data_IF_383028751053
#
_entry.id   IF_383028751053
#
_cell.length_a   1.000
_cell.length_b   1.000
_cell.length_c   1.000
_cell.angle_alpha   90.00
_cell.angle_beta   90.00
_cell.angle_gamma   90.00
#
_symmetry.space_group_name_H-M   'P 1'
#
loop_
_entity.id
_entity.type
_entity.pdbx_description
1 polymer ?
#
# COMPACT_ATOMS: atom_id res chain seq x y z
N UNK A 1 -40.80 30.89 24.86
CA UNK A 1 -40.16 30.99 23.54
C UNK A 1 -39.07 31.12 23.21
N UNK A 2 -37.95 30.28 22.50
CA UNK A 2 -36.75 30.69 22.47
C UNK A 2 -36.51 31.47 20.89
N UNK A 3 -36.43 32.55 20.69
CA UNK A 3 -36.27 32.40 19.33
C UNK A 3 -34.82 32.25 19.16
N UNK A 4 -34.61 31.32 18.68
CA UNK A 4 -32.65 30.64 17.89
C UNK A 4 -32.65 31.72 17.24
N UNK A 5 -31.93 32.59 17.20
CA UNK A 5 -31.27 33.50 16.35
C UNK A 5 -30.77 32.60 15.06
N UNK A 6 -31.31 32.59 13.55
CA UNK A 6 -30.89 31.71 12.62
C UNK A 6 -29.37 31.21 12.60
N UNK A 7 -28.33 30.40 12.48
CA UNK A 7 -27.07 30.25 12.62
C UNK A 7 -26.26 30.64 11.29
N UNK A 8 -25.49 31.64 10.93
CA UNK A 8 -24.89 31.91 9.82
C UNK A 8 -23.90 30.62 9.79
N UNK A 9 -23.43 30.11 9.94
CA UNK A 9 -22.36 29.19 9.43
C UNK A 9 -23.04 27.68 9.77
N UNK A 10 -23.56 27.19 8.61
CA UNK A 10 -24.29 25.76 8.78
C UNK A 10 -24.01 24.99 7.59
N UNK A 11 -24.45 23.23 7.84
CA UNK A 11 -23.49 22.62 7.35
C UNK A 11 -25.16 22.13 5.84
N UNK A 12 -24.38 22.50 4.55
CA UNK A 12 -25.06 21.90 2.82
C UNK A 12 -25.03 20.70 2.97
N UNK A 13 -25.72 19.98 3.88
CA UNK A 13 -26.25 18.56 3.29
C UNK A 13 -27.32 17.92 2.52
N UNK A 14 -27.41 17.07 1.94
CA UNK A 14 -28.72 16.94 0.89
C UNK A 14 -29.98 16.85 1.35
N UNK A 15 -29.83 16.68 2.91
CA UNK A 15 -31.42 16.77 3.34
C UNK A 15 -32.12 18.56 3.64
N UNK A 16 -31.02 19.44 4.53
CA UNK A 16 -30.87 20.60 3.72
C UNK A 16 -31.16 21.39 2.74
N UNK A 17 -30.50 20.51 1.59
CA UNK A 17 -30.59 21.30 0.41
C UNK A 17 -31.70 21.02 -0.25
N UNK A 18 -32.38 19.68 0.08
CA UNK A 18 -33.84 19.51 -0.37
C UNK A 18 -34.91 19.75 0.08
N UNK A 19 -34.59 19.93 1.33
CA UNK A 19 -35.75 20.80 2.21
C UNK A 19 -35.50 22.25 1.83
N UNK A 20 -34.64 23.10 1.11
CA UNK A 20 -35.01 24.15 1.21
C UNK A 20 -35.07 24.93 -0.43
N UNK A 21 -35.05 23.36 -0.85
CA UNK A 21 -35.43 23.52 -2.24
C UNK A 21 -37.16 23.56 -2.45
N UNK A 22 -37.88 22.07 -1.71
CA UNK A 22 -38.99 21.97 -1.58
C UNK A 22 -39.64 23.11 -0.89
N UNK A 23 -38.93 24.36 -0.11
CA UNK A 23 -40.01 24.94 0.89
C UNK A 23 -39.74 26.27 -0.31
N UNK A 24 -38.98 27.01 -1.50
CA UNK A 24 -39.06 27.44 -2.10
C UNK A 24 -40.46 28.01 -3.10
N UNK A 25 -40.97 29.27 -2.92
CA UNK A 25 -41.96 29.37 -3.25
C UNK A 25 -42.34 30.27 -4.51
N UNK A 26 -41.37 31.30 -4.48
CA UNK A 26 -41.59 32.47 -5.17
C UNK A 26 -39.83 32.14 -6.33
N UNK A 27 -38.86 31.93 -5.66
CA UNK A 27 -37.50 31.92 -6.40
C UNK A 27 -36.76 30.39 -5.83
N UNK A 28 -35.93 29.67 -7.05
CA UNK A 28 -35.06 29.25 -7.27
C UNK A 28 -34.06 28.89 -7.42
N UNK A 29 -32.98 29.46 -7.72
CA UNK A 29 -31.32 29.38 -8.12
C UNK A 29 -30.54 28.31 -7.52
N UNK A 30 -30.20 27.33 -8.51
CA UNK A 30 -29.28 26.54 -8.05
C UNK A 30 -28.39 26.07 -8.79
N UNK A 31 -26.88 26.16 -8.07
CA UNK A 31 -25.27 26.81 -8.78
C UNK A 31 -24.72 25.58 -7.84
N UNK A 32 -24.13 24.51 -8.56
CA UNK A 32 -22.93 23.60 -8.37
C UNK A 32 -21.91 22.89 -9.51
N UNK A 33 -21.24 22.31 -8.90
CA UNK A 33 -20.64 21.26 -9.96
C UNK A 33 -20.99 20.69 -10.07
N UNK A 34 -21.52 20.11 -9.10
CA UNK A 34 -22.53 18.65 -9.91
C UNK A 34 -23.78 18.20 -8.79
N UNK A 35 -24.25 17.33 -8.70
CA UNK A 35 -25.35 17.08 -8.08
C UNK A 35 -25.45 15.79 -7.32
N UNK A 36 -26.27 15.45 -6.59
CA UNK A 36 -26.36 13.79 -5.78
C UNK A 36 -28.17 13.92 -6.14
N UNK A 37 -28.29 12.23 -5.75
CA UNK A 37 -29.23 12.05 -6.76
C UNK A 37 -30.43 12.86 -5.50
N UNK A 38 -30.41 12.80 -3.82
CA UNK A 38 -31.62 13.34 -3.29
C UNK A 38 -31.81 14.83 -4.19
N UNK A 39 -30.87 16.27 -4.09
CA UNK A 39 -31.10 17.09 -4.41
C UNK A 39 -31.31 16.88 -5.80
N UNK A 40 -31.11 16.22 -6.87
CA UNK A 40 -31.86 15.79 -8.16
C UNK A 40 -33.14 15.90 -8.00
N UNK A 41 -33.29 15.02 -7.23
CA UNK A 41 -34.82 14.75 -6.99
C UNK A 41 -35.38 16.14 -6.22
N UNK A 42 -35.42 16.52 -5.68
CA UNK A 42 -35.98 17.67 -5.26
C UNK A 42 -35.86 19.08 -6.62
N UNK A 43 -34.85 18.71 -6.89
CA UNK A 43 -35.11 19.76 -8.32
C UNK A 43 -35.67 19.43 -8.81
N UNK A 44 -36.20 18.20 -9.61
CA UNK A 44 -36.78 17.65 -10.82
C UNK A 44 -38.67 17.91 -10.53
N UNK A 45 -38.43 17.56 -9.37
CA UNK A 45 -40.15 18.17 -8.36
C UNK A 45 -40.89 19.28 -8.47
N UNK A 46 -39.81 20.57 -8.54
CA UNK A 46 -40.11 21.85 -8.53
C UNK A 46 -40.18 22.12 -9.65
N UNK A 47 -39.78 21.41 -11.21
CA UNK A 47 -40.02 21.65 -12.19
C UNK A 47 -41.41 22.13 -12.64
N UNK A 48 -42.46 20.82 -12.84
CA UNK A 48 -43.35 21.34 -13.38
C UNK A 48 -44.21 23.02 -12.97
N UNK A 49 -43.61 23.90 -11.66
CA UNK A 49 -43.91 24.80 -11.18
C UNK A 49 -43.59 25.92 -12.19
N UNK A 50 -42.67 25.74 -13.09
CA UNK A 50 -42.17 26.50 -13.65
C UNK A 50 -42.70 27.54 -14.41
N UNK A 51 -42.48 28.70 -14.32
CA UNK A 51 -43.21 30.32 -14.90
C UNK A 51 -44.23 30.56 -13.24
N UNK A 52 -44.74 29.70 -12.55
CA UNK A 52 -45.26 30.29 -10.97
C UNK A 52 -43.94 30.44 -10.55
N UNK A 53 -43.05 29.50 -10.17
CA UNK A 53 -41.78 29.59 -9.50
C UNK A 53 -40.71 29.65 -10.63
N UNK A 54 -40.07 31.25 -10.29
CA UNK A 54 -38.46 30.96 -10.96
C UNK A 54 -37.93 30.49 -10.72
N UNK A 55 -37.38 29.56 -11.73
CA UNK A 55 -36.28 28.46 -11.43
C UNK A 55 -34.75 28.74 -12.29
N UNK A 56 -33.95 28.67 -11.45
CA UNK A 56 -32.72 29.08 -12.51
C UNK A 56 -31.51 27.14 -11.92
N UNK A 57 -31.25 26.92 -12.92
CA UNK A 57 -29.82 25.59 -12.59
C UNK A 57 -29.34 25.76 -13.35
N UNK A 58 -27.76 25.53 -12.61
CA UNK A 58 -26.37 25.93 -13.59
C UNK A 58 -25.51 24.84 -12.68
N UNK A 59 -25.10 24.05 -14.17
CA UNK A 59 -24.20 22.98 -13.64
C UNK A 59 -22.28 23.03 -14.30
N UNK A 60 -21.73 22.52 -13.82
CA UNK A 60 -20.34 22.62 -14.55
C UNK A 60 -20.11 22.03 -15.65
N UNK A 61 -21.10 21.03 -15.99
CA UNK A 61 -21.27 20.06 -17.06
C UNK A 61 -19.67 19.83 -17.68
N UNK A 62 -18.43 19.46 -16.58
CA UNK A 62 -17.23 18.21 -16.80
C UNK A 62 -17.53 17.57 -16.41
N UNK A 63 -17.57 16.09 -17.14
CA UNK A 63 -17.32 14.82 -16.39
C UNK A 63 -16.52 14.46 -14.80
N UNK A 64 -14.95 15.40 -15.42
CA UNK A 64 -14.30 14.89 -13.88
C UNK A 64 -14.72 15.81 -12.67
N UNK A 65 -16.02 16.39 -12.59
CA UNK A 65 -16.57 16.89 -11.33
C UNK A 65 -17.22 16.03 -10.74
N UNK A 66 -17.68 14.66 -11.75
CA UNK A 66 -18.60 13.56 -11.14
C UNK A 66 -17.18 12.37 -10.58
N UNK A 67 -16.89 12.47 -11.46
CA UNK A 67 -15.05 11.83 -11.18
C UNK A 67 -14.42 12.37 -9.76
N UNK A 68 -14.17 13.41 -9.47
CA UNK A 68 -14.10 13.83 -7.76
C UNK A 68 -14.84 13.61 -6.75
N UNK A 69 -16.12 13.05 -7.61
CA UNK A 69 -17.44 12.75 -6.32
C UNK A 69 -17.84 14.11 -5.79
N UNK A 70 -18.45 14.63 -6.63
CA UNK A 70 -19.43 16.04 -6.52
C UNK A 70 -20.74 15.88 -6.24
N UNK A 71 -20.81 14.65 -7.23
CA UNK A 71 -22.34 14.17 -7.60
C UNK A 71 -21.98 12.89 -8.68
N UNK A 72 -23.46 12.34 -8.80
CA UNK A 72 -23.36 11.29 -9.60
C UNK A 72 -24.46 11.35 -10.68
N UNK A 73 -23.87 10.75 -11.91
CA UNK A 73 -24.26 10.62 -13.20
C UNK A 73 -25.50 10.52 -13.14
N UNK A 74 -26.08 9.17 -12.19
CA UNK A 74 -27.43 8.90 -12.31
C UNK A 74 -28.41 10.42 -11.67
N UNK A 75 -27.79 10.85 -10.99
CA UNK A 75 -28.64 12.34 -10.72
C UNK A 75 -28.89 13.49 -11.54
N UNK A 76 -27.38 13.63 -12.66
CA UNK A 76 -27.58 14.00 -14.02
C UNK A 76 -28.90 13.91 -14.94
N UNK A 77 -28.16 12.53 -15.16
CA UNK A 77 -29.74 11.88 -16.11
C UNK A 77 -31.30 11.89 -15.55
N UNK A 78 -31.69 11.98 -14.01
CA UNK A 78 -32.66 12.13 -13.42
C UNK A 78 -32.88 13.73 -13.84
N UNK A 79 -32.20 14.58 -13.64
CA UNK A 79 -32.55 15.85 -13.63
C UNK A 79 -32.44 16.49 -15.42
N UNK A 80 -31.55 16.10 -16.16
CA UNK A 80 -31.66 16.20 -17.21
C UNK A 80 -33.51 15.56 -18.04
N UNK A 81 -33.74 14.79 -17.92
CA UNK A 81 -34.93 13.46 -18.13
C UNK A 81 -35.86 14.81 -17.80
N UNK A 82 -36.00 14.85 -16.31
CA UNK A 82 -37.21 16.09 -16.06
C UNK A 82 -36.84 17.70 -16.93
N UNK A 83 -35.94 17.78 -16.70
CA UNK A 83 -35.85 19.28 -17.41
C UNK A 83 -36.50 19.45 -19.29
N UNK A 84 -35.80 17.89 -19.72
CA UNK A 84 -36.22 17.59 -21.06
C UNK A 84 -38.09 17.91 -20.93
N UNK A 85 -38.36 17.02 -20.36
CA UNK A 85 -40.05 16.73 -19.85
C UNK A 85 -41.09 18.45 -19.89
N UNK A 86 -40.22 18.92 -19.40
CA UNK A 86 -40.70 20.05 -18.45
C UNK A 86 -40.15 21.77 -19.33
N UNK A 87 -39.95 21.02 -20.87
CA UNK A 87 -39.16 22.06 -21.68
C UNK A 87 -38.36 23.54 -20.81
N UNK A 88 -37.78 23.09 -19.54
CA UNK A 88 -37.01 23.70 -18.68
C UNK A 88 -35.10 24.11 -19.59
N UNK A 89 -34.59 24.67 -19.70
CA UNK A 89 -33.42 25.15 -20.32
C UNK A 89 -32.47 24.81 -19.10
N UNK A 90 -31.63 23.60 -18.93
CA UNK A 90 -31.01 23.75 -17.76
C UNK A 90 -29.36 24.33 -18.21
N UNK A 91 -28.73 25.33 -17.50
CA UNK A 91 -27.30 25.91 -17.94
C UNK A 91 -26.20 25.35 -17.15
N UNK A 92 -25.23 25.91 -18.36
CA UNK A 92 -24.03 25.38 -17.83
C UNK A 92 -23.47 26.12 -17.83
N UNK A 93 -21.97 25.98 -16.80
CA UNK A 93 -20.66 26.88 -16.80
C UNK A 93 -19.78 26.27 -16.09
N UNK A 94 -18.31 26.16 -17.32
CA UNK A 94 -17.34 25.38 -16.81
C UNK A 94 -16.77 25.74 -15.93
N UNK A 95 -15.85 24.99 -14.96
CA UNK A 95 -15.55 25.74 -13.54
C UNK A 95 -15.72 26.63 -12.25
N UNK A 96 -16.94 25.56 -12.42
CA UNK A 96 -18.21 26.18 -10.99
C UNK A 96 -16.94 25.21 -10.03
N UNK A 97 -16.67 25.68 -9.02
CA UNK A 97 -16.24 25.25 -7.67
C UNK A 97 -17.23 25.81 -6.77
N UNK A 98 -17.67 25.98 -6.17
CA UNK A 98 -18.81 26.48 -5.28
C UNK A 98 -20.29 26.00 -5.02
N UNK A 99 -20.81 25.81 -4.42
CA UNK A 99 -22.89 25.55 -4.58
C UNK A 99 -22.91 26.99 -3.94
N UNK A 100 -24.17 27.37 -4.73
CA UNK A 100 -25.47 28.43 -3.78
C UNK A 100 -26.51 27.56 -4.56
N UNK A 101 -27.20 27.85 -3.73
CA UNK A 101 -28.93 28.08 -3.23
C UNK A 101 -29.67 29.02 -2.82
N UNK A 102 -30.34 29.42 -3.82
CA UNK A 102 -31.16 30.63 -3.13
C UNK A 102 -32.70 30.29 -3.76
N UNK A 103 -33.38 30.15 -2.18
CA UNK A 103 -34.80 29.79 -1.92
C UNK A 103 -35.51 31.10 -1.73
N UNK A 104 -36.20 31.74 -2.40
CA UNK A 104 -36.86 33.18 -1.97
C UNK A 104 -35.77 34.09 -1.49
N UNK A 105 -35.82 34.25 -0.16
CA UNK A 105 -34.96 34.94 0.57
C UNK A 105 -33.75 34.88 1.36
N UNK A 106 -33.68 33.21 1.34
CA UNK A 106 -32.62 32.35 2.08
C UNK A 106 -31.46 31.87 0.94
N UNK A 107 -30.63 32.60 0.95
CA UNK A 107 -29.17 32.34 0.28
C UNK A 107 -28.47 31.47 0.96
N UNK A 108 -28.00 30.44 0.32
CA UNK A 108 -26.54 29.35 1.11
C UNK A 108 -25.71 29.30 0.49
N UNK A 109 -24.58 29.52 0.41
CA UNK A 109 -23.15 29.62 -0.11
C UNK A 109 -22.38 28.38 0.40
N UNK A 110 -22.51 27.56 -0.07
CA UNK A 110 -21.63 26.45 -0.08
C UNK A 110 -20.01 25.63 -0.55
N UNK A 111 -19.15 25.15 0.09
CA UNK A 111 -18.18 24.15 -0.66
C UNK A 111 -18.96 22.84 -0.92
N UNK A 112 -18.82 22.31 -2.21
CA UNK A 112 -19.48 21.10 -2.36
C UNK A 112 -18.16 20.47 -1.71
N UNK A 113 -18.52 18.96 -1.36
CA UNK A 113 -17.36 18.18 -0.74
C UNK A 113 -17.28 17.31 -1.31
N UNK A 114 -15.83 16.65 -1.94
CA UNK A 114 -15.79 15.52 -2.87
C UNK A 114 -15.82 14.32 -1.95
N UNK A 115 -17.35 13.84 -2.45
CA UNK A 115 -17.08 12.57 -1.87
C UNK A 115 -16.40 11.35 -1.37
N UNK A 116 -14.89 11.27 -3.06
CA UNK A 116 -14.09 11.00 -2.78
C UNK A 116 -12.79 10.53 -1.64
N UNK A 117 -12.71 12.22 -1.26
CA UNK A 117 -11.49 12.82 -0.38
C UNK A 117 -12.37 12.84 1.23
N UNK A 118 -14.00 13.43 1.49
CA UNK A 118 -14.13 13.21 3.02
C UNK A 118 -15.52 12.98 2.44
N UNK A 119 -16.26 12.53 4.17
CA UNK A 119 -17.33 11.66 4.14
C UNK A 119 -18.32 13.35 4.00
N UNK A 120 -19.35 13.53 3.22
CA UNK A 120 -20.17 14.80 3.59
C UNK A 120 -20.37 15.13 4.81
N UNK A 121 -20.10 16.37 5.19
CA UNK A 121 -20.62 16.75 6.81
C UNK A 121 -21.67 16.33 7.08
N UNK A 122 -22.07 15.92 7.89
CA UNK A 122 -23.36 15.49 8.51
C UNK A 122 -24.27 15.86 9.69
N UNK A 123 -22.81 16.92 10.24
CA UNK A 123 -22.40 17.68 11.96
C UNK A 123 -22.60 18.71 11.49
N UNK A 124 -23.55 19.49 12.17
CA UNK A 124 -22.94 21.02 12.81
C UNK A 124 -21.73 21.14 13.09
N UNK A 125 -21.01 19.91 13.71
CA UNK A 125 -19.79 20.83 14.09
C UNK A 125 -18.63 21.24 13.01
N UNK A 126 -19.22 20.57 11.73
CA UNK A 126 -18.01 20.57 10.53
C UNK A 126 -19.14 21.63 9.87
N UNK A 127 -19.41 23.04 9.93
CA UNK A 127 -19.86 23.98 9.03
C UNK A 127 -18.80 23.87 7.49
N UNK A 128 -19.62 23.66 6.70
CA UNK A 128 -18.98 24.07 5.12
C UNK A 128 -20.10 25.13 4.07
N UNK A 129 -20.77 25.26 4.78
CA UNK A 129 -21.89 26.59 4.02
C UNK A 129 -22.20 27.35 4.84
N UNK A 130 -22.21 28.89 4.56
CA UNK A 130 -22.86 29.97 4.82
C UNK A 130 -24.52 30.82 4.68
N UNK A 131 -25.21 30.54 5.24
CA UNK A 131 -26.45 31.63 5.08
C UNK A 131 -26.25 33.14 5.11
N UNK A 132 -26.63 33.38 3.47
CA UNK A 132 -26.71 35.20 3.53
C UNK A 132 -28.42 35.45 3.34
N UNK A 133 -28.63 36.46 3.45
CA UNK A 133 -29.53 37.25 3.62
C UNK A 133 -29.61 38.63 3.46
N UNK A 134 -30.70 39.35 2.96
CA UNK A 134 -30.77 40.55 2.57
C UNK A 134 -30.19 40.90 0.95
N UNK A 135 -30.05 42.15 0.94
CA UNK A 135 -29.59 42.71 -0.47
C UNK A 135 -28.34 41.98 -1.07
N UNK A 136 -27.28 41.22 -0.46
CA UNK A 136 -26.43 40.50 -1.20
C UNK A 136 -26.88 39.17 -1.84
N UNK A 137 -28.38 38.73 -1.27
CA UNK A 137 -28.99 37.53 -1.89
C UNK A 137 -29.40 38.23 -2.88
N UNK A 138 -29.72 39.05 -3.48
CA UNK A 138 -30.95 39.44 -4.88
C UNK A 138 -29.65 39.79 -5.66
N UNK A 139 -28.18 40.53 -5.26
CA UNK A 139 -26.91 40.46 -5.95
C UNK A 139 -26.82 38.96 -6.62
N UNK A 140 -26.52 38.34 -5.95
CA UNK A 140 -26.13 36.24 -6.22
C UNK A 140 -27.62 36.11 -7.21
N UNK A 141 -29.10 36.65 -7.12
CA UNK A 141 -29.76 35.91 -7.78
C UNK A 141 -29.99 36.71 -9.21
N UNK A 142 -29.08 37.99 -9.20
CA UNK A 142 -29.63 38.22 -10.83
C UNK A 142 -28.26 37.89 -11.37
N UNK A 143 -26.79 38.09 -10.57
CA UNK A 143 -25.67 37.44 -11.46
C UNK A 143 -25.95 36.09 -11.58
N UNK A 144 -26.89 35.00 -10.88
CA UNK A 144 -26.86 33.48 -11.60
C UNK A 144 -28.32 33.63 -13.02
N UNK A 145 -28.58 34.77 -13.18
CA UNK A 145 -29.75 34.90 -14.02
C UNK A 145 -31.54 34.74 -13.86
N UNK A 146 -31.03 35.01 -12.24
CA UNK A 146 -33.06 34.94 -12.13
C UNK A 146 -33.42 35.99 -11.90
N UNK A 147 -35.00 36.64 -12.17
CA UNK A 147 -35.63 37.41 -12.36
C UNK A 147 -36.31 37.36 -14.03
N UNK A 148 -37.64 38.27 -13.87
CA UNK A 148 -37.89 38.62 -15.65
C UNK A 148 -36.68 38.55 -16.26
N UNK A 149 -37.38 37.98 -17.86
CA UNK A 149 -36.54 37.69 -18.89
C UNK A 149 -35.92 39.17 -19.77
N UNK A 150 -36.40 40.13 -18.93
CA UNK A 150 -36.26 41.33 -19.57
C UNK A 150 -34.96 42.12 -18.98
N UNK A 151 -34.75 41.58 -17.61
CA UNK A 151 -33.47 41.64 -16.97
C UNK A 151 -32.10 40.65 -17.13
N UNK A 152 -32.00 39.75 -17.46
CA UNK A 152 -31.06 38.52 -18.28
C UNK A 152 -29.91 39.61 -18.43
N UNK A 153 -29.83 40.53 -18.49
CA UNK A 153 -28.34 41.11 -19.75
C UNK A 153 -27.65 41.00 -18.48
N UNK A 154 -27.44 40.80 -17.15
CA UNK A 154 -26.63 40.97 -15.59
C UNK A 154 -26.66 39.45 -15.37
N UNK A 155 -26.88 38.76 -16.23
CA UNK A 155 -26.39 37.07 -16.01
C UNK A 155 -24.80 37.34 -16.17
N UNK A 156 -24.23 36.78 -15.40
CA UNK A 156 -22.72 36.56 -15.48
C UNK A 156 -21.77 35.01 -15.00
N UNK A 157 -22.84 34.05 -15.09
CA UNK A 157 -22.59 32.36 -14.72
C UNK A 157 -24.17 31.63 -15.52
N UNK A 158 -23.44 30.71 -16.30
CA UNK A 158 -24.99 30.21 -16.77
C UNK A 158 -25.45 30.35 -18.06
N UNK A 159 -24.39 31.09 -18.75
CA UNK A 159 -24.81 31.94 -20.26
C UNK A 159 -25.27 30.59 -21.31
N UNK A 160 -24.53 29.82 -21.27
CA UNK A 160 -24.96 28.45 -22.13
C UNK A 160 -26.18 27.58 -21.53
N UNK A 161 -26.60 26.94 -22.52
CA UNK A 161 -27.73 25.98 -22.23
C UNK A 161 -26.89 24.64 -22.38
N UNK A 162 -27.22 23.72 -21.73
CA UNK A 162 -26.67 22.20 -21.64
C UNK A 162 -27.30 21.98 -22.97
N UNK A 163 -26.89 22.16 -24.26
CA UNK A 163 -27.43 21.18 -25.60
C UNK A 163 -27.08 19.73 -25.04
N UNK A 164 -28.65 19.18 -26.10
CA UNK A 164 -28.69 17.41 -26.67
C UNK A 164 -27.17 16.99 -26.79
N UNK A 165 -25.99 17.41 -27.58
CA UNK A 165 -24.85 17.09 -27.97
C UNK A 165 -24.12 17.07 -26.98
N UNK A 166 -23.55 18.13 -26.26
CA UNK A 166 -22.98 18.78 -25.04
C UNK A 166 -23.71 17.28 -23.58
N UNK A 167 -24.81 17.29 -23.53
CA UNK A 167 -24.97 15.85 -22.66
C UNK A 167 -24.82 14.95 -23.15
N UNK A 168 -25.25 14.30 -24.39
CA UNK A 168 -24.59 12.98 -24.97
C UNK A 168 -22.99 12.77 -24.77
N UNK A 169 -22.16 13.47 -25.11
CA UNK A 169 -20.96 14.16 -24.71
C UNK A 169 -20.23 13.55 -23.26
N UNK A 170 -20.87 14.20 -22.22
CA UNK A 170 -20.56 13.82 -21.17
C UNK A 170 -21.42 12.65 -20.68
N UNK A 171 -22.31 12.46 -20.90
CA UNK A 171 -22.82 10.64 -20.67
C UNK A 171 -21.76 9.72 -21.61
N UNK A 172 -21.38 10.03 -22.55
CA UNK A 172 -20.78 8.75 -23.31
C UNK A 172 -19.41 8.67 -22.51
N UNK A 173 -18.27 9.82 -22.00
CA UNK A 173 -17.48 9.51 -21.61
C UNK A 173 -17.55 9.40 -20.00
N UNK A 174 -18.56 9.57 -19.62
CA UNK A 174 -18.56 9.02 -18.21
C UNK A 174 -19.05 7.48 -18.26
N UNK A 175 -19.60 7.23 -19.68
CA UNK A 175 -19.95 5.60 -19.41
C UNK A 175 -18.92 4.97 -19.78
N UNK A 176 -17.61 5.39 -20.67
CA UNK A 176 -16.50 4.86 -20.94
C UNK A 176 -15.40 4.90 -20.12
N UNK A 177 -15.65 6.13 -19.33
CA UNK A 177 -14.63 5.72 -18.03
C UNK A 177 -15.49 6.18 -16.72
N UNK A 178 -16.20 5.13 -16.10
CA UNK A 178 -17.07 5.75 -15.04
C UNK A 178 -16.19 6.17 -13.98
N UNK A 179 -17.15 6.89 -12.80
CA UNK A 179 -16.46 7.49 -11.85
C UNK A 179 -16.35 6.10 -11.16
N UNK A 180 -14.93 5.94 -10.02
CA UNK A 180 -14.77 5.10 -8.82
C UNK A 180 -15.72 5.04 -8.17
N UNK A 181 -16.54 3.74 -7.38
CA UNK A 181 -17.12 3.24 -6.12
C UNK A 181 -16.80 4.43 -5.12
N UNK A 182 -17.31 5.50 -4.65
CA UNK A 182 -16.78 6.48 -3.22
C UNK A 182 -16.45 5.17 -1.84
N UNK A 183 -16.55 4.50 -1.76
CA UNK A 183 -16.25 3.59 -1.16
C UNK A 183 -15.22 2.52 -0.70
N UNK A 184 -14.74 2.78 -1.98
CA UNK A 184 -13.52 1.91 -2.05
C UNK A 184 -12.42 2.48 -2.35
N UNK A 185 -12.53 3.73 -3.32
CA UNK A 185 -11.34 4.49 -3.26
C UNK A 185 -10.88 5.22 -2.05
N UNK A 186 -11.79 5.04 -0.65
CA UNK A 186 -11.58 5.83 0.03
C UNK A 186 -11.11 4.88 1.34
N UNK A 187 -11.53 3.59 0.97
CA UNK A 187 -10.66 2.60 2.06
C UNK A 187 -9.47 2.06 1.44
N UNK A 188 -8.98 1.89 -0.14
CA UNK A 188 -7.79 1.77 -0.46
C UNK A 188 -7.00 3.06 -0.24
N UNK A 189 -7.35 4.18 -0.16
CA UNK A 189 -6.20 5.25 0.34
C UNK A 189 -5.60 5.07 1.79
N UNK A 190 -6.77 4.91 2.56
CA UNK A 190 -6.86 4.62 4.13
C UNK A 190 -5.96 3.48 3.70
N UNK A 191 -6.13 2.39 3.77
CA UNK A 191 -5.05 1.23 3.95
C UNK A 191 -3.80 1.34 3.15
N UNK A 192 -3.45 1.97 1.72
CA UNK A 192 -2.24 2.51 1.50
C UNK A 192 -1.66 2.98 2.27
N UNK A 193 -2.14 4.06 2.93
CA UNK A 193 -1.43 4.97 3.84
C UNK A 193 -0.62 4.18 5.15
N UNK A 194 -2.12 3.12 5.79
CA UNK A 194 -1.32 3.00 7.32
C UNK A 194 -0.48 1.01 6.80
N UNK A 195 -0.32 0.47 5.99
CA UNK A 195 -0.48 -0.55 5.27
C UNK A 195 0.63 -0.96 4.93
N UNK A 196 1.62 -1.84 4.62
CA UNK A 196 2.61 -2.47 3.73
C UNK A 196 2.55 -3.66 3.70
N UNK A 197 2.88 -4.23 2.91
CA UNK A 197 3.68 -5.87 2.15
C UNK A 197 5.11 -5.60 2.36
N UNK A 198 5.76 -6.68 2.73
CA UNK A 198 6.86 -6.74 3.57
C UNK A 198 7.88 -8.29 3.18
N UNK A 199 8.59 -8.25 2.71
CA UNK A 199 9.11 -9.44 2.48
C UNK A 199 10.69 -9.68 2.39
N UNK A 200 10.79 -10.40 3.84
CA UNK A 200 12.34 -10.64 4.58
C UNK A 200 13.20 -11.41 3.86
N UNK A 201 13.99 -11.39 2.70
CA UNK A 201 14.97 -11.94 2.37
C UNK A 201 16.12 -12.15 2.83
N UNK A 202 16.38 -13.71 3.05
CA UNK A 202 17.96 -13.41 3.77
C UNK A 202 18.53 -14.32 3.09
N UNK A 203 20.00 -14.32 2.52
CA UNK A 203 20.72 -15.25 1.69
C UNK A 203 22.16 -15.07 2.43
N UNK A 204 22.30 -16.12 1.93
CA UNK A 204 23.93 -16.23 2.35
C UNK A 204 23.92 -17.02 3.66
N UNK A 205 22.79 -17.96 4.19
CA UNK A 205 22.92 -18.28 5.98
C UNK A 205 22.81 -19.32 5.87
N UNK A 206 22.85 -20.05 4.63
CA UNK A 206 22.97 -22.00 4.66
C UNK A 206 24.71 -22.24 4.31
N UNK A 207 25.07 -22.81 5.23
CA UNK A 207 26.54 -22.98 5.35
C UNK A 207 26.54 -24.48 5.23
N UNK A 208 25.56 -25.51 5.28
CA UNK A 208 26.00 -26.79 5.12
C UNK A 208 25.82 -27.54 3.71
N UNK A 209 25.35 -26.84 3.06
CA UNK A 209 25.28 -27.64 1.80
C UNK A 209 25.90 -27.60 0.45
N UNK A 210 27.64 -27.28 0.37
CA UNK A 210 28.28 -27.33 -0.83
C UNK A 210 29.36 -28.49 -1.01
N UNK A 211 29.20 -29.45 -1.75
CA UNK A 211 30.11 -30.57 -1.64
C UNK A 211 31.19 -30.25 -2.85
N UNK A 212 32.22 -30.62 -2.71
CA UNK A 212 33.43 -30.29 -3.96
C UNK A 212 34.11 -31.78 -4.25
N UNK A 213 33.69 -31.62 -5.99
CA UNK A 213 34.59 -32.86 -6.08
C UNK A 213 36.61 -33.00 -5.78
N UNK A 214 37.24 -34.08 -5.84
CA UNK A 214 38.47 -34.35 -4.97
C UNK A 214 39.26 -34.49 -6.80
N UNK A 215 39.86 -33.03 -7.07
CA UNK A 215 40.69 -33.80 -8.11
C UNK A 215 41.47 -34.41 -8.85
N UNK A 216 41.97 -34.97 -9.99
CA UNK A 216 41.96 -36.40 -10.59
C UNK A 216 43.33 -36.34 -10.27
N UNK A 217 44.66 -35.81 -9.96
CA UNK A 217 45.49 -35.78 -9.37
C UNK A 217 45.80 -36.54 -8.31
N UNK A 218 44.85 -36.44 -7.29
CA UNK A 218 44.77 -37.02 -5.79
C UNK A 218 44.09 -38.02 -6.13
N UNK A 219 43.34 -38.69 -7.07
CA UNK A 219 42.27 -39.75 -7.50
C UNK A 219 43.75 -41.11 -7.88
N UNK A 220 44.94 -40.53 -8.61
CA UNK A 220 45.47 -41.51 -9.18
C UNK A 220 46.55 -42.20 -8.05
N UNK A 221 46.49 -41.56 -6.43
CA UNK A 221 47.55 -42.08 -6.22
C UNK A 221 46.81 -42.00 -4.67
N UNK A 222 45.49 -42.61 -4.56
CA UNK A 222 44.46 -42.77 -3.41
C UNK A 222 43.84 -43.93 -3.43
N UNK A 223 43.99 -45.25 -2.62
CA UNK A 223 43.13 -46.10 -2.13
C UNK A 223 41.66 -45.67 -1.87
N UNK A 224 40.73 -46.53 -1.56
CA UNK A 224 39.44 -46.06 -1.62
C UNK A 224 39.31 -45.69 -0.45
N UNK A 225 39.56 -46.45 0.53
CA UNK A 225 39.44 -45.98 1.97
C UNK A 225 40.03 -44.57 2.26
N UNK A 226 40.81 -44.31 1.93
CA UNK A 226 41.86 -42.98 1.90
C UNK A 226 40.68 -41.69 1.04
N UNK A 227 40.21 -41.97 -0.18
CA UNK A 227 39.19 -41.74 -0.86
C UNK A 227 37.88 -41.04 -0.27
N UNK A 228 37.34 -42.06 0.48
CA UNK A 228 35.91 -42.19 1.70
C UNK A 228 36.36 -41.31 2.60
N UNK A 229 37.53 -41.24 3.56
CA UNK A 229 37.97 -40.80 4.35
C UNK A 229 38.28 -39.19 4.25
N UNK A 230 39.03 -38.84 2.90
CA UNK A 230 39.73 -37.83 2.72
C UNK A 230 37.87 -36.54 2.30
N UNK A 231 37.21 -37.51 1.49
CA UNK A 231 35.67 -36.97 1.06
C UNK A 231 34.86 -36.25 1.72
N UNK A 232 35.32 -37.33 2.62
CA UNK A 232 34.03 -37.10 4.09
C UNK A 232 34.82 -35.55 5.23
N UNK A 233 35.81 -35.33 4.69
CA UNK A 233 36.45 -34.07 5.38
C UNK A 233 36.34 -32.76 4.16
N UNK A 234 35.87 -32.95 3.19
CA UNK A 234 35.63 -31.67 2.64
C UNK A 234 34.30 -31.11 2.57
N UNK A 235 33.78 -32.10 3.34
CA UNK A 235 32.44 -31.43 4.04
C UNK A 235 32.55 -30.31 5.40
N UNK A 236 32.27 -29.24 6.16
CA UNK A 236 32.51 -28.89 6.94
C UNK A 236 32.10 -29.64 8.12
N UNK A 237 32.92 -30.13 8.88
CA UNK A 237 31.97 -30.91 9.92
C UNK A 237 31.15 -29.78 10.74
N UNK A 238 30.34 -31.14 10.87
CA UNK A 238 28.94 -30.50 12.25
C UNK A 238 29.42 -29.85 13.29
N UNK A 239 30.84 -29.87 13.86
CA UNK A 239 31.24 -29.33 14.97
C UNK A 239 32.16 -27.79 14.73
N UNK A 240 32.22 -27.64 13.28
CA UNK A 240 32.74 -26.49 12.94
C UNK A 240 32.06 -25.71 12.53
N UNK A 241 30.64 -25.90 11.88
CA UNK A 241 29.22 -24.73 12.07
C UNK A 241 28.86 -24.70 13.55
N UNK A 242 29.10 -25.17 14.12
CA UNK A 242 28.90 -25.29 16.07
C UNK A 242 27.23 -24.65 15.89
N UNK A 243 27.23 -24.89 17.64
CA UNK A 243 26.68 -24.04 18.10
C UNK A 243 27.84 -23.41 18.67
N UNK A 244 28.12 -22.18 17.82
CA UNK A 244 28.98 -21.26 18.50
C UNK A 244 28.43 -20.34 19.92
N UNK A 245 28.98 -20.35 21.18
CA UNK A 245 28.56 -19.37 22.09
C UNK A 245 29.53 -17.85 21.67
N UNK A 246 28.60 -16.81 21.28
CA UNK A 246 29.22 -15.42 20.75
C UNK A 246 28.71 -14.34 21.17
N UNK A 247 29.28 -13.35 21.49
CA UNK A 247 28.16 -12.22 22.10
C UNK A 247 27.45 -11.75 20.85
N UNK A 248 26.08 -11.75 21.19
CA UNK A 248 25.06 -11.22 20.80
C UNK A 248 24.59 -9.70 21.05
N UNK A 249 24.07 -8.99 19.94
CA UNK A 249 23.33 -8.01 20.90
C UNK A 249 21.39 -8.52 20.52
N UNK A 250 21.12 -8.05 21.85
CA UNK A 250 19.97 -8.63 22.33
C UNK A 250 18.86 -7.27 22.31
N UNK A 251 17.50 -7.80 22.52
CA UNK A 251 16.67 -6.62 22.38
C UNK A 251 16.60 -5.58 22.90
N UNK A 252 17.28 -5.43 24.23
CA UNK A 252 17.36 -4.23 25.33
C UNK A 252 18.53 -3.27 24.95
N UNK A 253 19.73 -4.02 23.59
CA UNK A 253 20.70 -3.71 23.16
C UNK A 253 21.58 -3.55 23.80
N UNK A 254 21.89 -4.47 24.40
CA UNK A 254 23.45 -5.15 25.43
C UNK A 254 23.95 -6.44 24.52
N UNK A 255 25.07 -6.77 25.06
CA UNK A 255 26.25 -8.02 24.49
C UNK A 255 25.57 -8.81 25.54
N UNK A 256 24.76 -10.07 24.76
CA UNK A 256 25.43 -11.42 25.72
C UNK A 256 25.71 -12.54 25.38
N UNK A 257 26.07 -13.62 25.62
CA UNK A 257 26.97 -14.35 25.16
C UNK A 257 25.74 -15.59 25.13
N UNK A 258 25.62 -15.77 24.21
CA UNK A 258 24.30 -16.97 23.82
C UNK A 258 25.43 -17.97 22.54
N UNK A 259 24.26 -19.28 22.96
CA UNK A 259 24.35 -19.94 22.19
C UNK A 259 24.34 -19.84 20.77
N UNK A 260 24.45 -19.80 19.68
CA UNK A 260 23.84 -19.73 18.03
C UNK A 260 24.41 -20.64 17.51
N UNK A 261 23.14 -20.77 16.62
CA UNK A 261 23.54 -21.42 15.61
C UNK A 261 22.72 -21.07 14.22
N UNK A 262 22.85 -22.13 12.68
CA UNK A 262 21.62 -21.43 11.95
C UNK A 262 20.41 -21.78 12.46
N UNK A 263 20.08 -22.58 13.44
CA UNK A 263 18.46 -23.44 13.64
C UNK A 263 18.15 -21.70 14.49
N UNK A 264 19.05 -21.23 15.39
CA UNK A 264 18.72 -20.24 16.42
C UNK A 264 18.57 -18.91 15.07
N UNK A 265 19.20 -18.94 14.16
CA UNK A 265 19.29 -17.25 13.22
C UNK A 265 17.50 -17.66 12.33
N UNK A 266 17.71 -19.12 12.08
CA UNK A 266 15.78 -19.13 11.18
C UNK A 266 15.02 -18.82 12.47
N UNK A 267 15.15 -18.99 13.54
CA UNK A 267 14.20 -18.85 14.51
C UNK A 267 13.83 -17.42 15.02
N UNK A 268 15.06 -16.34 14.88
CA UNK A 268 15.41 -15.30 15.40
C UNK A 268 14.70 -14.73 14.02
N UNK A 269 14.82 -14.86 13.11
CA UNK A 269 14.06 -14.75 11.55
C UNK A 269 12.47 -14.13 11.70
N UNK A 270 12.16 -15.90 12.19
CA UNK A 270 10.97 -15.89 12.41
C UNK A 270 10.55 -15.59 13.21
N UNK A 271 10.91 -15.33 14.59
CA UNK A 271 10.14 -14.07 15.33
C UNK A 271 10.57 -12.48 15.10
N UNK A 272 11.21 -12.00 14.63
CA UNK A 272 10.81 -10.66 13.88
C UNK A 272 9.90 -10.61 12.79
N UNK A 273 9.74 -11.61 11.85
CA UNK A 273 8.87 -11.52 11.21
C UNK A 273 7.31 -11.45 11.75
N UNK A 274 6.84 -12.81 12.75
CA UNK A 274 5.75 -12.80 13.44
C UNK A 274 5.18 -11.52 14.75
N UNK A 275 6.24 -11.19 14.99
CA UNK A 275 6.04 -10.10 15.85
C UNK A 275 5.83 -9.00 15.20
N UNK A 276 6.31 -8.13 14.43
CA UNK A 276 5.71 -6.94 13.53
C UNK A 276 5.04 -7.23 12.10
N UNK A 277 4.65 -8.26 11.50
CA UNK A 277 4.34 -8.93 10.37
C UNK A 277 3.10 -9.85 10.84
N UNK A 278 2.26 -9.65 10.13
CA UNK A 278 1.17 -10.77 10.22
C UNK A 278 0.48 -11.19 7.88
N UNK A 279 0.32 -12.47 8.00
CA UNK A 279 -0.15 -13.23 6.66
C UNK A 279 -1.03 -13.02 6.70
N UNK A 280 -1.34 -11.99 5.44
CA UNK A 280 -2.93 -12.50 5.05
C UNK A 280 -3.07 -13.00 3.71
N UNK A 281 -3.64 -14.46 3.95
CA UNK A 281 -4.32 -15.70 3.22
C UNK A 281 -3.97 -15.40 1.60
N UNK A 282 -3.44 -15.79 0.57
CA UNK A 282 -3.43 -15.24 -0.76
C UNK A 282 -2.43 -13.96 -0.97
N UNK A 283 -2.36 -13.37 -0.15
CA UNK A 283 -2.00 -11.75 -0.45
C UNK A 283 -0.20 -11.77 0.06
N UNK A 284 0.17 -12.44 0.86
CA UNK A 284 0.89 -12.60 1.63
C UNK A 284 1.21 -11.60 3.06
N UNK A 285 2.66 -10.97 3.46
CA UNK A 285 2.52 -10.80 5.00
C UNK A 285 2.26 -9.56 4.77
N UNK A 286 2.21 -8.19 5.80
CA UNK A 286 1.43 -7.12 5.49
C UNK A 286 2.00 -6.76 7.07
N UNK A 287 2.96 -5.40 6.79
CA UNK A 287 2.75 -5.00 8.09
C UNK A 287 2.11 -3.51 8.27
N UNK A 288 2.20 -2.89 10.03
CA UNK A 288 1.42 -1.13 10.22
C UNK A 288 3.20 -0.58 9.50
N UNK A 289 2.49 0.58 8.96
CA UNK A 289 3.96 1.40 8.29
C UNK A 289 4.00 2.20 9.91
N UNK A 290 3.39 2.35 11.03
CA UNK A 290 3.36 2.75 12.28
C UNK A 290 4.43 1.96 13.02
N UNK A 291 4.69 0.73 12.66
CA UNK A 291 5.70 -0.33 13.61
C UNK A 291 7.36 -0.51 12.60
N UNK A 292 6.82 0.13 11.57
CA UNK A 292 7.67 0.00 10.72
C UNK A 292 9.31 0.56 10.73
N UNK A 293 9.41 1.77 11.68
CA UNK A 293 11.15 1.64 12.11
C UNK A 293 11.31 1.24 13.75
N UNK A 294 10.32 0.21 13.98
CA UNK A 294 10.97 -0.58 14.94
C UNK A 294 11.64 -1.83 14.09
N UNK A 295 10.89 -2.79 13.32
CA UNK A 295 11.00 -3.26 12.76
C UNK A 295 12.39 -3.63 11.64
N UNK A 296 12.86 -2.15 11.23
CA UNK A 296 13.85 -1.89 10.63
C UNK A 296 15.06 -2.12 11.27
N UNK A 297 14.93 -1.62 12.84
CA UNK A 297 15.82 -1.29 13.94
C UNK A 297 16.04 -3.09 14.48
N UNK A 298 15.10 -3.86 14.47
CA UNK A 298 15.37 -5.20 14.19
C UNK A 298 16.01 -5.99 13.80
N UNK A 299 16.00 -5.88 12.32
CA UNK A 299 16.18 -6.10 11.56
C UNK A 299 18.07 -6.27 10.94
N UNK A 300 18.37 -4.40 11.71
CA UNK A 300 19.85 -4.18 11.47
C UNK A 300 20.48 -5.08 12.58
N UNK A 301 19.94 -5.11 14.11
CA UNK A 301 20.02 -5.88 15.20
C UNK A 301 20.28 -7.36 14.58
N UNK A 302 19.67 -8.16 13.77
CA UNK A 302 19.73 -9.32 13.53
C UNK A 302 21.22 -9.48 12.07
N UNK A 303 20.81 -8.18 11.57
CA UNK A 303 22.62 -8.04 10.48
C UNK A 303 23.45 -7.88 11.15
N UNK A 304 23.86 -7.52 12.31
CA UNK A 304 24.98 -7.66 13.03
C UNK A 304 25.72 -8.69 13.69
N UNK A 305 24.44 -9.56 14.40
CA UNK A 305 24.30 -11.01 14.91
C UNK A 305 24.62 -11.92 13.82
N UNK A 306 24.32 -11.70 12.51
CA UNK A 306 24.94 -12.51 11.31
C UNK A 306 26.19 -12.10 11.20
N UNK A 307 26.53 -11.26 11.47
CA UNK A 307 27.65 -10.38 11.33
C UNK A 307 28.76 -11.21 12.25
N UNK A 308 28.45 -11.41 13.22
CA UNK A 308 28.79 -11.99 14.19
C UNK A 308 29.22 -13.56 14.34
N UNK A 309 28.15 -14.23 13.98
CA UNK A 309 27.86 -15.55 13.41
C UNK A 309 28.70 -16.32 12.61
N UNK A 310 28.61 -15.53 11.24
CA UNK A 310 29.82 -15.46 10.04
C UNK A 310 30.89 -15.51 11.03
N UNK A 311 31.64 -14.56 11.27
CA UNK A 311 32.81 -14.29 11.96
C UNK A 311 33.55 -15.20 12.44
N UNK A 312 32.96 -16.30 13.71
CA UNK A 312 33.20 -17.19 14.43
C UNK A 312 32.63 -18.69 13.56
N UNK A 313 32.58 -18.38 12.50
CA UNK A 313 32.32 -20.11 11.71
C UNK A 313 33.66 -19.72 10.68
N UNK A 314 33.79 -18.59 10.56
CA UNK A 314 35.10 -18.41 9.64
C UNK A 314 36.50 -18.53 9.82
N UNK A 315 36.56 -18.24 11.75
CA UNK A 315 37.41 -18.27 12.44
C UNK A 315 37.61 -20.42 12.70
N UNK A 316 36.12 -20.36 13.11
CA UNK A 316 36.41 -22.12 13.03
C UNK A 316 36.78 -22.82 12.06
N UNK A 317 36.55 -22.30 11.12
CA UNK A 317 36.57 -23.00 9.61
C UNK A 317 38.18 -23.16 9.06
N UNK A 318 39.02 -21.85 9.52
CA UNK A 318 40.33 -21.88 8.85
C UNK A 318 41.34 -22.47 10.16
N UNK A 319 41.25 -22.98 11.17
CA UNK A 319 40.91 -23.83 12.23
C UNK A 319 40.85 -25.50 11.61
N UNK A 320 39.80 -25.84 10.71
CA UNK A 320 39.74 -26.82 10.03
C UNK A 320 40.48 -26.70 8.56
N UNK A 321 40.89 -25.75 7.88
CA UNK A 321 41.73 -25.66 6.83
C UNK A 321 42.68 -26.14 7.17
N UNK A 322 43.62 -25.51 7.95
CA UNK A 322 44.58 -25.79 8.80
C UNK A 322 45.30 -27.07 9.20
N UNK A 323 44.10 -27.53 9.70
CA UNK A 323 44.24 -29.32 10.52
C UNK A 323 44.11 -30.30 8.77
N UNK A 324 43.28 -29.69 7.88
CA UNK A 324 43.14 -30.87 6.60
C UNK A 324 44.03 -30.71 5.49
N UNK A 325 45.03 -29.50 5.45
CA UNK A 325 46.00 -29.31 5.26
C UNK A 325 46.76 -30.15 5.19
N UNK A 326 47.10 -30.09 7.04
CA UNK A 326 48.57 -30.87 7.39
C UNK A 326 47.84 -32.06 7.06
N UNK A 327 46.99 -32.63 7.06
CA UNK A 327 46.52 -33.95 7.43
C UNK A 327 46.60 -34.71 5.49
N UNK A 328 46.46 -33.85 4.80
CA UNK A 328 46.70 -33.80 3.24
C UNK A 328 48.25 -34.01 2.81
N UNK A 329 48.66 -33.63 3.46
CA UNK A 329 50.66 -33.21 3.26
C UNK A 329 51.03 -34.57 3.73
N UNK A 330 50.77 -34.89 5.33
CA UNK A 330 51.42 -35.75 5.85
C UNK A 330 50.78 -37.50 5.51
N UNK A 331 49.62 -38.09 4.44
CA UNK A 331 49.14 -38.88 3.96
C UNK A 331 49.54 -39.22 2.52
N UNK A 332 49.45 -38.35 1.71
CA UNK A 332 50.08 -37.63 0.30
C UNK A 332 51.57 -37.43 -0.17
N UNK A 333 52.44 -36.88 0.93
CA UNK A 333 54.03 -36.73 0.91
C UNK A 333 54.46 -37.96 0.96
N UNK A 334 54.46 -39.13 1.25
CA UNK A 334 55.41 -40.12 1.06
C UNK A 334 54.67 -40.89 -0.31
N UNK A 335 53.77 -40.86 -0.72
CA UNK A 335 53.22 -41.16 -2.01
C UNK A 335 53.66 -40.62 -2.80
N UNK A 336 53.99 -38.92 -3.16
CA UNK A 336 53.89 -38.26 -4.15
C UNK A 336 55.68 -38.51 -4.02
N UNK A 337 56.66 -38.96 -2.98
CA UNK A 337 58.19 -39.21 -3.43
C UNK A 337 57.77 -39.85 -4.35
N UNK A 338 57.46 -40.90 -3.89
CA UNK A 338 57.40 -42.73 -4.96
C UNK A 338 57.03 -42.47 -6.17
N UNK A 339 55.66 -41.46 -6.06
CA UNK A 339 55.48 -41.50 -7.80
C UNK A 339 54.38 -40.37 -7.71
N UNK A 340 55.51 -39.08 -7.85
CA UNK A 340 55.34 -37.16 -7.92
C UNK A 340 54.75 -37.42 -9.40
N UNK A 341 53.27 -36.52 -9.60
CA UNK A 341 52.05 -35.80 -10.19
C UNK A 341 53.34 -35.85 -11.80
N UNK A 342 53.02 -36.10 -12.51
CA UNK A 342 53.14 -36.13 -13.95
C UNK A 342 53.09 -34.62 -14.73
N UNK A 343 52.50 -33.62 -14.13
CA UNK A 343 52.81 -32.16 -14.86
C UNK A 343 54.20 -31.56 -13.57
N UNK A 344 54.62 -32.34 -12.81
CA UNK A 344 55.70 -31.40 -11.74
C UNK A 344 56.89 -32.30 -12.63
N UNK A 345 57.23 -33.66 -12.92
CA UNK A 345 57.99 -34.11 -14.17
C UNK A 345 58.32 -33.85 -15.17
N UNK A 346 57.45 -33.37 -15.43
CA UNK A 346 57.74 -32.34 -16.87
C UNK A 346 59.05 -31.25 -16.51
N UNK A 347 58.78 -30.57 -15.73
CA UNK A 347 59.92 -29.47 -15.15
C UNK A 347 61.22 -29.94 -14.17
N UNK A 348 60.79 -31.22 -13.71
CA UNK A 348 62.28 -31.87 -12.93
C UNK A 348 61.89 -33.45 -12.31
N UNK A 349 62.18 -33.76 -13.03
CA UNK A 349 62.28 -35.78 -12.78
C UNK A 349 62.19 -36.09 -11.45
N UNK A 350 62.37 -35.03 -10.85
CA UNK A 350 62.84 -35.90 -9.06
C UNK A 350 62.50 -33.98 -8.42
N UNK A 351 61.51 -33.93 -8.40
CA UNK A 351 60.99 -32.77 -7.53
C UNK A 351 61.48 -32.67 -6.34
N UNK A 352 62.06 -31.34 -5.17
CA UNK A 352 62.09 -31.54 -4.32
C UNK A 352 61.49 -31.56 -3.50
N UNK A 353 61.12 -32.16 -2.16
CA UNK A 353 60.35 -32.51 -1.01
C UNK A 353 59.42 -31.16 -0.70
N UNK A 354 60.17 -29.99 -0.79
CA UNK A 354 59.65 -28.46 0.04
C UNK A 354 58.79 -28.34 -1.64
N UNK A 355 59.03 -28.50 -2.63
CA UNK A 355 57.95 -28.13 -4.08
C UNK A 355 56.91 -29.43 -3.89
N UNK A 356 57.04 -29.77 -3.44
CA UNK A 356 55.94 -31.12 -3.41
C UNK A 356 54.96 -30.58 -2.13
N UNK A 357 55.30 -30.16 -0.98
CA UNK A 357 54.87 -30.27 0.11
C UNK A 357 53.68 -28.57 -0.01
N UNK A 358 54.44 -27.48 -0.66
CA UNK A 358 53.83 -26.38 -1.38
C UNK A 358 52.73 -26.92 -2.38
N UNK A 359 53.09 -27.43 -3.24
CA UNK A 359 51.80 -27.96 -4.17
C UNK A 359 50.63 -29.08 -3.02
N UNK A 360 51.17 -29.64 -2.63
CA UNK A 360 50.13 -30.58 -1.32
C UNK A 360 49.15 -29.30 -0.57
N UNK A 361 49.85 -28.22 -0.19
CA UNK A 361 49.23 -27.32 0.64
C UNK A 361 48.38 -26.51 -0.36
N UNK A 362 49.41 -26.09 -1.52
CA UNK A 362 48.03 -25.16 -2.57
C UNK A 362 46.42 -26.17 -3.30
N UNK A 363 47.11 -27.73 -3.53
CA UNK A 363 45.88 -28.11 -3.84
C UNK A 363 45.15 -27.70 -2.48
N UNK A 364 45.44 -27.93 -1.56
CA UNK A 364 44.43 -28.22 -0.40
C UNK A 364 43.56 -26.89 0.10
N UNK A 365 44.04 -25.55 -0.27
CA UNK A 365 43.95 -24.48 -0.57
C UNK A 365 42.49 -24.13 -1.30
N UNK A 366 43.07 -24.90 -2.58
CA UNK A 366 42.28 -24.82 -3.94
C UNK A 366 41.38 -25.33 -3.64
N UNK A 367 40.83 -26.57 -2.91
CA UNK A 367 39.88 -27.30 -2.80
C UNK A 367 39.24 -26.75 -1.65
N UNK A 368 39.80 -26.08 -0.62
CA UNK A 368 39.18 -25.45 0.79
C UNK A 368 38.47 -24.16 0.07
N UNK A 369 38.98 -23.72 -0.39
CA UNK A 369 38.65 -22.19 -1.15
C UNK A 369 37.45 -22.57 -2.07
N UNK A 370 37.22 -23.11 -3.12
CA UNK A 370 36.71 -23.79 -3.91
C UNK A 370 35.17 -24.38 -2.91
N UNK A 371 35.15 -24.71 -1.97
CA UNK A 371 34.00 -25.44 -0.98
C UNK A 371 33.80 -24.42 -0.28
N UNK A 372 34.61 -23.55 0.44
CA UNK A 372 34.32 -22.37 1.76
C UNK A 372 34.17 -20.91 0.60
N UNK A 373 33.57 -20.77 -0.33
CA UNK A 373 33.34 -19.62 -0.40
C UNK A 373 32.25 -19.04 0.43
N UNK A 374 32.22 -17.63 1.64
CA UNK A 374 31.51 -17.20 2.20
C UNK A 374 31.17 -15.88 1.80
N UNK A 375 30.31 -16.03 1.32
CA UNK A 375 29.72 -14.53 0.68
C UNK A 375 29.28 -13.20 1.80
N UNK A 376 29.34 -12.44 1.60
CA UNK A 376 28.63 -11.44 2.69
C UNK A 376 26.84 -11.85 2.78
N UNK A 377 26.32 -11.91 4.10
CA UNK A 377 24.79 -12.20 4.34
C UNK A 377 24.26 -10.75 3.82
N UNK A 378 23.63 -11.26 3.11
CA UNK A 378 22.57 -9.38 2.60
C UNK A 378 21.53 -9.93 3.07
N UNK A 379 20.81 -9.05 3.85
CA UNK A 379 18.92 -8.86 4.43
C UNK A 379 18.82 -8.10 3.38
N UNK A 380 17.76 -8.91 2.41
CA UNK A 380 16.90 -7.29 1.88
C UNK A 380 15.32 -7.46 2.15
N UNK A 381 14.84 -5.82 2.46
CA UNK A 381 13.69 -5.56 2.92
C UNK A 381 12.63 -5.42 1.82
N UNK A 382 12.00 -5.79 0.87
CA UNK A 382 11.01 -5.66 0.08
C UNK A 382 9.43 -4.92 0.32
N UNK A 383 9.93 -3.22 0.62
CA UNK A 383 8.68 -2.98 0.64
C UNK A 383 7.66 -3.21 -0.76
N UNK A 384 6.72 -3.17 -0.40
CA UNK A 384 5.47 -3.09 -1.64
C UNK A 384 4.04 -2.60 -1.13
N UNK A 385 3.68 -1.29 -1.89
CA UNK A 385 2.58 -0.62 -1.33
C UNK A 385 1.07 -1.48 -1.57
N UNK A 386 0.22 -1.56 -0.84
CA UNK A 386 -0.82 -2.42 -1.23
C UNK A 386 -1.16 -1.34 -2.38
N UNK A 387 -1.61 -2.22 -3.61
CA UNK A 387 -2.22 -1.94 -4.70
C UNK A 387 -3.66 -1.26 -4.72
N UNK A 388 -4.12 -0.49 -5.27
CA UNK A 388 -5.61 0.22 -5.22
C UNK A 388 -6.61 -1.55 -5.68
N UNK A 389 -6.03 -2.38 -6.63
CA UNK A 389 -7.33 -2.86 -6.99
C UNK A 389 -7.30 -4.53 -6.03
N UNK A 390 -5.81 -4.35 -4.76
CA UNK A 390 -6.21 -5.32 -3.64
C UNK A 390 -6.86 -4.98 -2.36
N UNK A 391 -6.63 -3.53 -2.37
CA UNK A 391 -7.54 -3.11 -1.48
C UNK A 391 -9.09 -2.23 -1.82
N UNK A 392 -9.34 -2.94 -3.23
CA UNK A 392 -10.71 -2.78 -3.42
C UNK A 392 -11.42 -4.33 -3.45
N UNK A 393 -10.72 -5.53 -3.26
CA UNK A 393 -11.14 -6.78 -3.18
C UNK A 393 -11.76 -6.95 -1.71
N UNK A 394 -12.88 -6.95 -1.83
CA UNK A 394 -13.82 -7.22 -0.48
C UNK A 394 -13.53 -8.67 0.23
N UNK A 395 -13.05 -9.73 -0.46
CA UNK A 395 -11.98 -10.97 -0.16
C UNK A 395 -10.37 -10.60 1.03
N UNK A 396 -9.95 -9.67 0.38
CA UNK A 396 -8.66 -9.25 0.92
C UNK A 396 -8.91 -8.87 2.39
N UNK A 397 -10.31 -7.78 1.99
CA UNK A 397 -10.72 -7.02 3.63
C UNK A 397 -11.31 -7.44 4.81
N UNK A 398 -12.12 -8.55 4.29
CA UNK A 398 -12.32 -9.71 5.11
C UNK A 398 -11.28 -10.23 5.56
N UNK A 399 -10.20 -10.82 4.97
CA UNK A 399 -9.03 -11.79 5.26
C UNK A 399 -8.06 -10.99 6.53
N UNK A 400 -7.94 -9.69 5.46
CA UNK A 400 -6.96 -8.59 6.55
C UNK A 400 -7.67 -8.34 7.82
N UNK A 401 -8.95 -8.25 8.06
CA UNK A 401 -9.35 -7.83 9.27
C UNK A 401 -9.21 -9.28 10.27
N UNK A 402 -9.49 -10.62 9.80
CA UNK A 402 -9.68 -11.75 10.56
C UNK A 402 -7.84 -12.11 10.97
N UNK A 403 -7.45 -11.35 10.24
CA UNK A 403 -5.26 -11.63 10.53
C UNK A 403 -4.91 -10.68 11.59
N UNK A 404 -5.77 -9.45 11.13
CA UNK A 404 -5.43 -8.10 12.33
C UNK A 404 -5.91 -8.72 13.39
N UNK A 405 -7.03 -9.04 13.77
CA UNK A 405 -7.72 -9.99 15.03
C UNK A 405 -6.95 -11.19 15.69
N UNK A 406 -6.36 -12.15 15.14
CA UNK A 406 -5.56 -12.87 15.66
C UNK A 406 -4.22 -12.36 15.77
N UNK A 407 -3.99 -11.45 15.41
CA UNK A 407 -3.15 -10.90 16.28
C UNK A 407 -3.25 -9.77 16.95
N UNK A 408 -4.72 -9.42 17.70
CA UNK A 408 -4.63 -8.78 18.66
C UNK A 408 -3.92 -7.44 18.24
N UNK A 409 -4.36 -7.07 17.33
CA UNK A 409 -4.14 -5.84 16.80
C UNK A 409 -5.50 -4.29 17.82
N UNK A 410 -5.25 -3.55 18.29
CA UNK A 410 -6.02 -3.03 19.15
C UNK A 410 -7.49 -2.86 18.81
N UNK A 411 -8.56 -2.51 18.72
CA UNK A 411 -9.87 -2.69 18.23
C UNK A 411 -9.81 -1.70 17.56
N UNK A 412 -9.30 -0.70 18.83
CA UNK A 412 -9.57 1.07 18.03
C UNK A 412 -8.96 0.96 16.40
N UNK A 413 -7.85 0.38 16.86
CA UNK A 413 -6.79 0.52 15.26
C UNK A 413 -7.54 -0.47 14.52
N UNK A 414 -8.64 -1.09 14.47
CA UNK A 414 -9.15 -2.12 13.23
C UNK A 414 -10.47 -1.22 12.97
N UNK A 415 -11.16 -0.72 14.16
CA UNK A 415 -12.28 0.20 13.62
C UNK A 415 -12.00 1.64 13.02
N UNK A 416 -10.95 2.39 13.18
CA UNK A 416 -10.28 3.15 12.52
C UNK A 416 -9.78 3.07 10.95
N UNK A 417 -9.71 1.74 10.64
CA UNK A 417 -8.66 1.47 9.49
C UNK A 417 -10.26 0.75 8.77
N UNK A 418 -11.29 0.48 9.08
CA UNK A 418 -12.04 0.22 8.62
C UNK A 418 -13.60 0.33 8.43
N UNK A 419 -13.71 1.65 9.44
CA UNK A 419 -14.55 2.67 9.85
C UNK A 419 -15.89 2.87 8.37
N UNK A 420 -15.03 2.92 7.23
CA UNK A 420 -16.02 2.98 5.71
C UNK A 420 -16.60 2.13 5.24
N UNK A 421 -15.58 0.96 5.45
CA UNK A 421 -15.76 -0.18 4.99
C UNK A 421 -17.34 -0.77 5.79
N UNK A 422 -17.12 -0.69 7.23
CA UNK A 422 -18.67 -0.68 7.53
C UNK A 422 -19.89 -0.22 7.53
N UNK A 423 -19.96 1.14 7.62
CA UNK A 423 -20.22 1.98 7.50
C UNK A 423 -21.16 1.77 5.99
N UNK A 424 -20.32 1.05 4.80
CA UNK A 424 -20.69 0.73 3.27
C UNK A 424 -21.44 -0.15 3.25
N UNK A 425 -21.30 -1.80 4.19
CA UNK A 425 -22.08 -2.90 4.49
C UNK A 425 -22.93 -2.76 5.51
N UNK A 426 -23.18 -2.11 6.29
CA UNK A 426 -24.68 -1.49 7.05
C UNK A 426 -25.31 -0.81 5.93
N UNK A 427 -25.26 0.29 5.03
CA UNK A 427 -26.03 0.40 4.30
C UNK A 427 -26.67 -0.20 3.61
N UNK A 428 -25.78 -1.42 2.95
CA UNK A 428 -26.74 -2.16 1.85
C UNK A 428 -27.06 -3.23 2.80
N UNK A 429 -27.11 -3.82 4.43
CA UNK A 429 -28.47 -4.18 4.54
C UNK A 429 -29.30 -3.85 5.60
N UNK A 430 -29.57 -2.88 5.65
CA UNK A 430 -30.49 -1.80 5.39
C UNK A 430 -31.35 -1.50 4.32
N UNK A 431 -30.68 -1.67 3.37
CA UNK A 431 -31.22 -1.64 1.56
C UNK A 431 -32.23 -3.02 1.35
N UNK A 432 -31.71 -4.01 1.98
CA UNK A 432 -32.10 -5.98 1.91
C UNK A 432 -32.86 -6.16 2.92
N UNK A 433 -33.84 -5.12 4.07
CA UNK A 433 -34.70 -5.64 4.78
C UNK A 433 -35.96 -4.18 4.00
N UNK A 434 -35.88 -3.44 3.52
CA UNK A 434 -37.07 -3.13 2.51
C UNK A 434 -37.24 -3.42 1.66
#
# INVERSE_FOLDING_TARGET
>A
MNTRTAQTFVVASDDRLARLIEGARDRLVFLAPAVTEPVAKALAARLPEVGRLDITIILDADPEVYRLGYGSPSALELLRTAAAKHLFPLQIQPGIRIGLLIADTATLLYSPVPQLIEAGSTSDEKPNAVMISGSASEKLAVAAGAGPAEKTGDQEVGLAALTPEAATAITSDLKANPPQKFDIVRSVRVFSSQLQYIELKVQNCRFSSRRVALPPELLNVADKNLKDRISSGIRPPADALGPFTIDILDEDGSMKKRKVSEKWLSQERERIEQSYTFEVPKYGRVILRSERAKFDAEVERFETNLRTYRAAVNASLEKVKSKFANTMVTEFLPRWKQRSPDYMKRFNDKPPVEDLKAELHRIANELLDKAFVFEEPSIRVVPKDIAPESAAQEEFLVKLRVAMEKKRIPASIIASLFRNFDAAEGAKQEGLLL
#
